data_IF_023350520851
#
_entry.id   IF_023350520851
#
_cell.length_a   1.000
_cell.length_b   1.000
_cell.length_c   1.000
_cell.angle_alpha   90.00
_cell.angle_beta   90.00
_cell.angle_gamma   90.00
#
_symmetry.space_group_name_H-M   'P 1'
#
loop_
_entity.id
_entity.type
_entity.pdbx_description
1 polymer ?
#
# COMPACT_ATOMS: atom_id res chain seq x y z
N UNK A 1 4.52 -24.58 -0.33
CA UNK A 1 5.33 -25.19 -1.12
C UNK A 1 4.70 -26.01 -2.62
N UNK A 2 3.32 -27.16 -2.38
CA UNK A 2 2.34 -27.60 -3.50
C UNK A 2 1.75 -26.68 -3.98
N UNK A 3 1.45 -25.13 -4.21
CA UNK A 3 0.54 -24.17 -5.28
C UNK A 3 2.09 -23.64 -5.93
N UNK A 4 3.32 -23.43 -5.72
CA UNK A 4 4.15 -23.01 -6.44
C UNK A 4 4.67 -24.23 -7.24
N UNK A 5 5.00 -25.56 -6.84
CA UNK A 5 4.85 -26.56 -7.67
C UNK A 5 3.52 -26.94 -8.87
N UNK A 6 2.81 -26.23 -8.48
CA UNK A 6 1.44 -26.64 -9.63
C UNK A 6 1.68 -25.42 -10.45
N UNK A 7 1.69 -24.34 -9.77
CA UNK A 7 1.88 -23.14 -10.90
C UNK A 7 3.13 -22.88 -11.71
N UNK A 8 4.40 -23.59 -11.27
CA UNK A 8 5.36 -23.71 -11.95
C UNK A 8 5.26 -25.14 -13.21
N UNK A 9 4.47 -25.85 -12.98
CA UNK A 9 4.25 -27.21 -13.93
C UNK A 9 3.96 -26.34 -14.74
N UNK A 10 2.34 -25.65 -14.62
CA UNK A 10 1.87 -24.62 -15.55
C UNK A 10 2.20 -23.62 -16.09
N UNK A 11 3.04 -23.16 -15.97
CA UNK A 11 3.91 -22.03 -16.19
C UNK A 11 4.80 -22.42 -17.53
N UNK A 12 5.53 -23.61 -17.56
CA UNK A 12 6.68 -24.94 -18.31
C UNK A 12 5.70 -24.42 -19.57
N UNK A 13 6.12 -24.34 -20.67
CA UNK A 13 5.68 -24.31 -21.91
C UNK A 13 4.55 -23.66 -22.13
N UNK A 14 4.52 -22.10 -21.48
CA UNK A 14 3.38 -20.73 -21.64
C UNK A 14 4.26 -19.93 -22.54
N UNK A 15 3.24 -19.74 -23.50
CA UNK A 15 3.78 -18.35 -24.41
C UNK A 15 4.84 -17.27 -24.19
N UNK A 16 4.46 -17.02 -23.13
CA UNK A 16 4.86 -15.89 -21.84
C UNK A 16 6.07 -15.47 -22.36
N UNK A 17 6.34 -14.35 -22.95
CA UNK A 17 7.53 -13.95 -22.95
C UNK A 17 7.88 -12.93 -21.59
N UNK A 18 8.32 -13.20 -20.52
CA UNK A 18 8.54 -12.25 -19.47
C UNK A 18 9.52 -10.92 -19.66
N UNK A 19 10.19 -11.22 -20.81
CA UNK A 19 11.36 -10.02 -21.11
C UNK A 19 11.10 -9.38 -22.08
N UNK A 20 9.27 -9.34 -22.74
CA UNK A 20 9.15 -8.27 -23.83
C UNK A 20 8.81 -7.10 -22.96
N UNK A 21 8.99 -6.12 -23.50
CA UNK A 21 8.74 -4.83 -23.02
C UNK A 21 7.64 -3.88 -22.16
N UNK A 22 6.35 -5.63 -22.71
CA UNK A 22 5.05 -5.14 -22.40
C UNK A 22 5.05 -5.86 -20.68
N UNK A 23 5.33 -7.09 -20.76
CA UNK A 23 5.46 -7.69 -19.37
C UNK A 23 6.45 -6.65 -18.48
N UNK A 24 7.59 -6.12 -18.76
CA UNK A 24 8.07 -5.68 -17.55
C UNK A 24 7.32 -4.60 -17.80
N UNK A 25 6.33 -3.98 -18.10
CA UNK A 25 5.84 -3.25 -17.53
C UNK A 25 4.75 -2.89 -16.53
N UNK A 26 4.23 -4.31 -17.18
CA UNK A 26 3.31 -4.86 -16.00
C UNK A 26 4.08 -5.38 -14.41
N UNK A 27 5.38 -5.51 -14.48
CA UNK A 27 6.38 -5.49 -12.98
C UNK A 27 6.56 -4.11 -12.62
N UNK A 28 7.14 -3.15 -13.56
CA UNK A 28 7.30 -2.21 -13.15
C UNK A 28 6.17 -1.14 -12.64
N UNK A 29 4.55 -1.32 -13.31
CA UNK A 29 3.35 -0.65 -12.95
C UNK A 29 2.89 -1.30 -11.05
N UNK A 30 3.16 -2.68 -11.01
CA UNK A 30 2.83 -3.34 -9.73
C UNK A 30 3.59 -2.97 -8.85
N UNK A 31 4.78 -3.33 -8.85
CA UNK A 31 6.00 -2.69 -8.11
C UNK A 31 5.87 -0.84 -7.72
N UNK A 32 5.69 0.29 -8.76
CA UNK A 32 5.35 1.25 -8.47
C UNK A 32 4.64 1.59 -7.76
N UNK A 33 3.44 1.49 -7.69
CA UNK A 33 2.15 1.16 -7.04
C UNK A 33 2.39 0.60 -5.47
N UNK A 34 2.62 -0.35 -5.42
CA UNK A 34 2.84 -1.64 -4.38
C UNK A 34 3.90 -0.46 -3.57
N UNK A 35 5.16 0.10 -4.38
CA UNK A 35 5.90 0.67 -3.07
C UNK A 35 5.26 2.31 -2.98
N UNK A 36 5.05 2.79 -3.74
CA UNK A 36 4.53 4.16 -3.24
C UNK A 36 2.92 4.07 -2.11
N UNK A 37 2.04 3.19 -2.42
CA UNK A 37 0.92 3.03 -1.35
C UNK A 37 1.73 2.10 -0.30
N UNK A 38 2.41 1.39 -0.10
CA UNK A 38 2.87 0.67 1.14
C UNK A 38 3.53 2.52 1.95
N UNK A 39 4.38 3.01 1.38
CA UNK A 39 5.26 4.15 1.85
C UNK A 39 4.09 5.38 2.18
N UNK A 40 3.47 5.38 1.31
CA UNK A 40 2.54 6.70 1.79
C UNK A 40 1.55 6.13 2.75
N UNK A 41 1.28 4.30 3.22
CA UNK A 41 0.55 3.79 4.17
C UNK A 41 1.13 3.94 5.28
N UNK A 42 1.98 3.62 5.34
CA UNK A 42 3.22 3.37 6.49
C UNK A 42 3.14 4.87 6.71
N UNK A 43 3.80 5.45 6.04
CA UNK A 43 3.47 7.35 6.56
C UNK A 43 2.54 7.78 6.96
N UNK A 44 1.18 7.43 7.20
CA UNK A 44 -0.08 7.82 7.51
C UNK A 44 -0.38 7.10 8.76
N UNK A 45 -0.06 5.46 9.38
CA UNK A 45 0.02 4.84 10.46
C UNK A 45 1.21 5.39 11.28
N UNK A 46 2.52 6.13 10.84
CA UNK A 46 2.80 6.68 11.74
C UNK A 46 2.52 8.09 12.29
N UNK A 47 2.22 9.20 11.56
CA UNK A 47 1.40 10.02 11.60
C UNK A 47 0.06 9.97 12.45
N UNK A 48 -0.58 8.94 12.24
CA UNK A 48 -2.14 8.38 13.27
C UNK A 48 -1.81 8.04 14.62
N UNK A 49 -0.63 7.02 14.50
CA UNK A 49 0.11 5.83 15.99
C UNK A 49 1.03 6.87 16.76
N UNK A 50 1.45 8.05 16.26
CA UNK A 50 2.01 9.20 17.06
C UNK A 50 1.21 9.92 17.58
N UNK A 51 0.22 10.57 16.46
CA UNK A 51 -0.66 11.77 17.07
C UNK A 51 -1.37 10.90 18.19
N UNK A 52 -1.62 9.78 18.34
CA UNK A 52 -2.63 8.96 19.10
C UNK A 52 -1.55 8.78 20.69
N UNK A 53 -0.54 8.97 20.56
CA UNK A 53 0.83 9.03 21.79
C UNK A 53 0.70 10.59 22.38
N UNK A 54 0.44 11.41 21.50
CA UNK A 54 0.60 12.67 22.22
C UNK A 54 -0.41 13.42 22.90
N UNK A 55 -1.25 12.52 22.05
CA UNK A 55 -3.06 13.36 22.98
C UNK A 55 -3.94 12.26 23.05
N UNK A 56 -3.20 11.32 23.72
CA UNK A 56 -4.52 10.42 23.78
C UNK A 56 -5.96 11.33 24.66
N UNK A 57 -6.74 11.34 23.96
CA UNK A 57 -8.21 11.83 23.55
C UNK A 57 -9.56 10.84 22.74
N UNK A 58 -10.46 11.41 22.81
CA UNK A 58 -11.53 10.66 22.33
C UNK A 58 -11.03 10.67 20.92
N UNK A 59 -10.84 11.77 20.14
CA UNK A 59 -10.42 12.35 19.13
C UNK A 59 -9.42 11.14 18.03
N UNK A 60 -8.21 11.16 19.34
CA UNK A 60 -7.43 10.36 18.43
C UNK A 60 -7.52 8.79 18.71
N UNK A 61 -8.39 8.46 19.55
CA UNK A 61 -8.88 6.90 19.61
C UNK A 61 -10.17 6.70 18.38
N UNK A 62 -10.60 8.09 17.89
CA UNK A 62 -11.35 7.87 17.21
C UNK A 62 -10.95 7.62 15.87
N UNK A 63 -9.97 8.26 15.82
CA UNK A 63 -8.92 8.58 14.59
C UNK A 63 -8.10 6.73 14.29
N UNK A 64 -7.85 6.08 15.22
CA UNK A 64 -7.57 5.01 15.06
C UNK A 64 -8.31 3.90 14.76
N UNK A 65 -9.73 3.91 15.53
CA UNK A 65 -10.46 3.32 15.37
C UNK A 65 -10.94 3.28 14.14
N UNK A 66 -11.31 4.31 12.85
CA UNK A 66 -11.51 4.67 11.91
C UNK A 66 -10.57 4.17 10.77
N UNK A 67 -9.43 4.28 11.23
CA UNK A 67 -7.91 4.09 10.17
C UNK A 67 -7.98 2.63 10.52
N UNK A 68 -8.99 1.94 11.22
CA UNK A 68 -8.79 -0.39 11.37
C UNK A 68 -10.12 -0.67 10.60
N UNK A 69 -11.12 0.55 10.49
CA UNK A 69 -12.40 0.10 9.45
C UNK A 69 -11.77 -0.37 8.04
N UNK A 70 -11.39 0.00 7.56
CA UNK A 70 -10.56 0.29 5.82
C UNK A 70 -10.43 -1.35 5.57
N UNK A 71 -9.59 -2.46 6.46
CA UNK A 71 -9.74 -3.54 6.11
C UNK A 71 -10.74 -4.51 6.06
N UNK A 72 -11.93 -4.16 6.90
CA UNK A 72 -12.61 -4.93 7.05
C UNK A 72 -13.69 -4.84 5.89
N UNK A 73 -13.49 -3.79 5.14
CA UNK A 73 -14.26 -3.26 3.92
C UNK A 73 -13.96 -3.90 2.45
N UNK A 74 -14.70 -4.52 2.02
CA UNK A 74 -14.07 -5.33 0.53
C UNK A 74 -13.54 -4.30 -0.35
N UNK A 75 -12.64 -4.26 -1.34
CA UNK A 75 -11.69 -3.23 -1.96
C UNK A 75 -12.56 -3.05 -3.14
N UNK A 76 -13.46 -3.76 -4.01
CA UNK A 76 -14.42 -2.96 -4.88
C UNK A 76 -15.46 -2.38 -4.41
N UNK A 77 -15.41 -2.27 -2.93
CA UNK A 77 -16.66 -1.19 -2.01
C UNK A 77 -15.67 -0.09 -2.08
N UNK A 78 -14.52 0.35 -1.44
CA UNK A 78 -14.02 0.91 -1.35
C UNK A 78 -13.64 1.81 -2.44
N UNK A 79 -13.72 1.32 -4.05
CA UNK A 79 -13.07 1.65 -5.10
C UNK A 79 -14.61 2.47 -5.29
N UNK A 80 -15.60 1.72 -5.17
CA UNK A 80 -16.69 2.00 -5.86
C UNK A 80 -17.36 3.64 -4.92
N UNK A 81 -17.12 3.78 -3.45
CA UNK A 81 -17.23 4.41 -2.72
C UNK A 81 -16.48 5.83 -2.66
N UNK A 82 -14.84 5.61 -3.47
CA UNK A 82 -14.16 6.71 -3.20
C UNK A 82 -14.17 7.44 -4.84
N UNK A 83 -15.19 6.83 -6.17
CA UNK A 83 -14.99 6.94 -7.37
C UNK A 83 -15.81 8.39 -7.43
N UNK A 84 -16.95 8.53 -6.98
CA UNK A 84 -18.19 9.54 -6.78
C UNK A 84 -17.77 11.00 -6.34
N UNK A 85 -17.51 10.59 -4.69
CA UNK A 85 -17.05 12.13 -4.42
C UNK A 85 -15.69 12.15 -5.16
N UNK A 86 -14.73 11.69 -5.28
CA UNK A 86 -13.40 12.12 -6.03
C UNK A 86 -13.73 12.86 -7.45
N UNK A 87 -14.49 12.30 -8.09
CA UNK A 87 -15.05 12.62 -9.64
C UNK A 87 -16.21 13.66 -9.27
N UNK A 88 -17.00 13.67 -8.17
CA UNK A 88 -17.64 15.17 -7.92
C UNK A 88 -16.15 16.35 -7.32
N UNK A 89 -15.51 16.12 -6.77
CA UNK A 89 -14.70 16.99 -6.81
C UNK A 89 -13.71 17.16 -8.07
N UNK A 90 -13.48 16.96 -8.61
CA UNK A 90 -12.85 16.72 -9.97
C UNK A 90 -13.35 17.64 -10.90
N UNK A 91 -14.94 17.59 -10.89
CA UNK A 91 -15.50 17.85 -11.58
C UNK A 91 -16.00 20.04 -11.25
N UNK A 92 -16.27 19.64 -9.82
CA UNK A 92 -16.12 21.44 -9.41
C UNK A 92 -14.97 21.74 -9.40
N UNK A 93 -13.93 21.19 -9.52
CA UNK A 93 -12.50 21.78 -9.43
C UNK A 93 -12.57 22.07 -11.04
N UNK A 94 -12.66 21.54 -12.27
CA UNK A 94 -12.20 22.29 -13.40
C UNK A 94 -13.45 23.32 -13.75
N UNK A 95 -14.64 23.24 -13.14
CA UNK A 95 -15.38 23.96 -13.39
C UNK A 95 -15.57 25.51 -12.99
N UNK A 96 -14.70 25.52 -11.52
CA UNK A 96 -14.15 26.69 -10.43
C UNK A 96 -13.00 26.88 -11.76
N UNK A 97 -11.75 26.43 -12.18
CA UNK A 97 -10.78 26.82 -12.76
C UNK A 97 -10.86 27.33 -14.24
N UNK A 98 -11.68 26.33 -14.71
CA UNK A 98 -12.58 27.13 -16.28
C UNK A 98 -13.35 28.70 -15.68
N UNK A 99 -13.98 28.76 -15.04
CA UNK A 99 -14.71 30.01 -14.81
C UNK A 99 -13.98 31.03 -14.16
N UNK A 100 -12.58 30.84 -13.16
CA UNK A 100 -11.82 31.97 -12.93
C UNK A 100 -10.13 32.28 -13.30
N UNK A 101 -9.72 30.93 -14.37
CA UNK A 101 -8.83 31.02 -15.12
C UNK A 101 -8.65 31.05 -16.45
N UNK A 102 -9.69 30.15 -16.95
CA UNK A 102 -10.32 30.02 -18.79
C UNK A 102 -9.00 28.80 -18.52
N UNK A 103 -8.66 27.86 -17.75
CA UNK A 103 -7.91 26.82 -17.66
C UNK A 103 -8.76 24.96 -17.66
N UNK A 104 -9.03 24.40 -18.34
CA UNK A 104 -9.56 23.21 -17.89
C UNK A 104 -8.73 22.16 -17.62
N UNK A 105 -8.62 21.84 -15.95
CA UNK A 105 -7.73 20.77 -15.25
C UNK A 105 -8.26 19.41 -15.77
N UNK A 106 -9.18 19.35 -16.30
CA UNK A 106 -10.03 17.60 -16.60
C UNK A 106 -10.06 16.84 -15.22
N UNK A 107 -9.95 15.72 -15.30
CA UNK A 107 -9.83 14.64 -13.96
C UNK A 107 -8.52 14.68 -13.52
N UNK A 108 -8.27 15.19 -12.61
CA UNK A 108 -6.97 15.32 -12.01
C UNK A 108 -6.74 13.82 -10.93
N UNK A 109 -7.80 13.60 -10.42
CA UNK A 109 -7.51 12.06 -9.22
C UNK A 109 -8.44 11.23 -10.03
N UNK A 110 -9.80 11.39 -10.37
CA UNK A 110 -10.01 10.22 -11.01
C UNK A 110 -9.42 9.83 -12.54
N UNK A 111 -9.34 8.69 -12.32
CA UNK A 111 -8.85 8.14 -13.42
C UNK A 111 -7.30 7.85 -13.37
N UNK A 112 -6.68 8.54 -12.60
CA UNK A 112 -5.33 8.41 -12.16
C UNK A 112 -4.84 7.17 -10.83
N UNK A 113 -3.52 7.54 -11.03
CA UNK A 113 -2.50 6.37 -10.13
C UNK A 113 -2.78 7.15 -8.47
N UNK A 114 -3.22 7.94 -8.37
CA UNK A 114 -3.23 8.68 -6.59
C UNK A 114 -4.63 8.27 -6.30
N UNK A 115 -5.81 7.85 -7.27
CA UNK A 115 -6.79 7.58 -6.62
C UNK A 115 -6.91 6.13 -6.11
N UNK A 116 -6.26 5.75 -6.87
CA UNK A 116 -6.20 3.90 -6.60
C UNK A 116 -5.01 3.79 -5.18
N UNK A 117 -4.03 4.39 -5.14
CA UNK A 117 -2.92 4.61 -3.87
C UNK A 117 -3.67 4.83 -2.81
N UNK A 118 -4.76 6.12 -2.63
CA UNK A 118 -5.72 6.57 -1.81
C UNK A 118 -6.43 5.38 -1.51
N UNK A 119 -7.01 4.68 -2.46
CA UNK A 119 -7.79 3.55 -2.16
C UNK A 119 -7.30 2.40 -1.81
N UNK A 120 -6.16 2.13 -1.60
CA UNK A 120 -5.23 1.07 -0.91
C UNK A 120 -4.66 2.30 0.42
N UNK A 121 -4.44 3.15 0.79
CA UNK A 121 -4.06 3.81 2.25
C UNK A 121 -5.62 2.98 2.59
N UNK A 122 -6.74 3.35 2.15
CA UNK A 122 -7.81 3.50 3.47
C UNK A 122 -8.03 2.09 3.64
N UNK A 123 -7.74 1.23 2.82
CA UNK A 123 -7.92 -0.14 2.87
C UNK A 123 -6.61 -0.90 3.46
N UNK A 124 -5.33 -0.74 3.65
CA UNK A 124 -4.25 -1.33 4.00
C UNK A 124 -3.60 -0.50 5.43
N UNK A 125 -4.19 0.86 5.70
CA UNK A 125 -3.88 1.74 7.06
C UNK A 125 -3.91 0.50 7.79
N UNK A 126 -4.88 -0.30 8.79
CA UNK A 126 -5.25 -1.25 9.35
C UNK A 126 -4.19 -1.92 9.51
N UNK A 127 -3.45 -2.67 8.95
CA UNK A 127 -2.43 -3.96 8.64
C UNK A 127 -0.83 -2.85 9.17
N UNK A 128 -0.69 -1.55 8.29
CA UNK A 128 0.22 -0.76 8.68
C UNK A 128 0.21 -0.19 10.45
N UNK A 129 -0.83 0.30 10.78
CA UNK A 129 -1.07 0.34 12.20
C UNK A 129 -1.07 -0.34 13.15
N UNK A 130 -1.36 -1.86 13.00
CA UNK A 130 -1.06 -2.69 13.87
C UNK A 130 0.48 -3.04 14.01
N UNK A 131 1.27 -2.74 13.01
CA UNK A 131 2.65 -3.43 12.97
C UNK A 131 3.35 -2.34 13.61
N UNK A 132 2.89 -1.26 13.49
CA UNK A 132 3.64 0.34 14.31
C UNK A 132 3.37 0.04 15.65
N UNK A 133 2.11 0.10 15.93
CA UNK A 133 1.71 -0.40 17.32
C UNK A 133 2.28 -1.56 17.90
N UNK A 134 2.58 -2.38 17.40
CA UNK A 134 3.22 -3.64 17.73
C UNK A 134 5.08 -3.14 18.42
N UNK A 135 5.40 -2.49 17.19
CA UNK A 135 6.70 -1.97 17.59
C UNK A 135 6.42 -0.82 19.13
N UNK A 136 5.66 0.26 18.60
CA UNK A 136 5.41 1.57 19.86
C UNK A 136 5.33 0.77 21.59
N UNK A 137 4.88 -0.99 21.59
CA UNK A 137 4.81 -1.05 22.97
C UNK A 137 6.24 -1.35 23.23
N UNK A 138 7.24 -1.06 22.37
CA UNK A 138 9.29 -1.41 23.06
C UNK A 138 9.37 0.10 23.53
N UNK A 139 8.94 0.94 23.04
CA UNK A 139 9.14 2.40 23.75
C UNK A 139 8.62 2.80 24.64
N UNK A 140 9.23 3.17 25.79
CA UNK A 140 8.65 3.16 27.22
C UNK A 140 8.26 4.63 26.94
N UNK A 141 7.32 5.15 27.91
CA UNK A 141 6.82 6.57 28.23
C UNK A 141 8.09 7.04 28.79
N UNK A 142 9.02 6.75 30.02
CA UNK A 142 10.34 7.57 30.13
C UNK A 142 10.66 8.19 28.88
N UNK A 143 11.21 7.30 27.93
CA UNK A 143 11.70 8.15 26.81
C UNK A 143 11.50 9.22 26.35
N UNK A 144 10.20 9.42 26.47
CA UNK A 144 9.30 10.88 25.67
C UNK A 144 9.50 11.94 26.97
N UNK A 145 9.41 11.08 28.28
CA UNK A 145 10.09 12.07 29.26
C UNK A 145 11.07 12.94 29.52
N UNK A 146 12.34 12.00 29.39
CA UNK A 146 13.57 12.58 29.24
C UNK A 146 13.72 13.03 28.15
N UNK A 147 13.43 12.82 26.75
CA UNK A 147 13.28 13.58 25.47
C UNK A 147 12.37 15.19 25.71
N UNK A 148 11.82 15.14 26.56
CA UNK A 148 11.27 16.66 27.06
C UNK A 148 12.17 17.48 28.20
N UNK A 149 12.23 16.34 28.98
CA UNK A 149 13.65 17.62 30.09
C UNK A 149 14.63 17.90 29.34
N UNK A 150 15.27 17.43 27.86
CA UNK A 150 16.28 17.60 27.08
C UNK A 150 15.74 18.86 25.97
N UNK A 151 14.33 19.54 26.12
CA UNK A 151 14.22 20.47 25.52
C UNK A 151 13.60 19.97 23.98
N UNK A 152 13.80 18.65 24.21
CA UNK A 152 13.15 18.15 22.66
C UNK A 152 11.93 18.83 22.28
N UNK A 153 11.73 19.16 21.18
CA UNK A 153 9.67 18.84 20.40
C UNK A 153 9.51 17.32 20.35
N UNK A 154 8.34 17.32 19.93
CA UNK A 154 7.17 16.46 19.77
C UNK A 154 8.49 15.43 18.04
N UNK A 155 8.53 16.50 17.51
CA UNK A 155 8.74 16.24 15.63
C UNK A 155 10.47 15.54 16.01
N UNK A 156 11.33 16.02 16.88
CA UNK A 156 12.43 15.90 17.52
C UNK A 156 12.69 14.43 18.00
N UNK A 157 11.63 14.30 19.03
CA UNK A 157 11.38 12.83 19.74
C UNK A 157 10.99 11.83 18.70
N UNK A 158 10.24 12.13 18.21
CA UNK A 158 9.89 10.75 16.71
C UNK A 158 10.99 10.58 15.63
N UNK A 159 12.01 11.71 15.51
CA UNK A 159 12.73 11.41 14.37
C UNK A 159 14.19 10.59 15.11
N UNK A 160 14.52 10.87 16.52
CA UNK A 160 16.06 10.44 17.03
C UNK A 160 14.95 9.54 17.83
N UNK A 161 14.28 8.80 18.50
CA UNK A 161 13.86 7.91 19.59
C UNK A 161 12.79 7.13 18.74
N UNK A 162 11.90 7.49 18.02
CA UNK A 162 10.83 6.61 18.02
C UNK A 162 11.22 5.54 16.66
N UNK A 163 11.13 6.98 15.77
CA UNK A 163 11.90 6.04 13.86
C UNK A 163 12.79 5.17 14.08
N UNK A 164 14.03 5.48 14.68
CA UNK A 164 15.34 4.29 15.02
C UNK A 164 14.87 2.97 15.94
N UNK A 165 14.03 3.13 16.98
CA UNK A 165 13.80 1.78 17.58
C UNK A 165 12.44 1.11 17.12
N UNK A 166 11.73 2.26 15.93
CA UNK A 166 10.28 1.23 15.35
C UNK A 166 10.72 0.89 13.68
N UNK A 167 11.76 1.12 13.38
CA UNK A 167 12.48 0.57 11.92
C UNK A 167 12.02 -1.11 11.38
N UNK A 168 12.51 -2.21 12.79
CA UNK A 168 12.19 -3.19 12.03
C UNK A 168 10.62 -3.33 12.26
N UNK A 169 9.34 -2.87 12.68
CA UNK A 169 8.53 -2.89 13.06
C UNK A 169 7.50 -2.11 11.70
N UNK A 170 8.48 -0.98 11.95
CA UNK A 170 8.40 -0.07 10.17
C UNK A 170 8.46 -0.93 8.90
N UNK A 171 9.50 -1.42 8.82
CA UNK A 171 9.73 -2.57 7.73
C UNK A 171 9.25 -3.73 7.78
N UNK A 172 8.71 -4.06 8.55
CA UNK A 172 7.20 -5.21 8.33
C UNK A 172 6.03 -4.82 7.75
N UNK A 173 5.72 -3.90 8.36
CA UNK A 173 4.43 -2.72 8.11
C UNK A 173 4.48 -2.08 6.50
N UNK A 174 5.81 -2.11 5.76
CA UNK A 174 6.25 -1.74 4.25
C UNK A 174 6.14 -3.24 4.04
N UNK A 175 6.59 -4.23 4.31
CA UNK A 175 6.62 -5.76 3.70
C UNK A 175 4.96 -5.82 3.35
N UNK A 176 4.15 -6.13 4.83
CA UNK A 176 2.92 -6.22 4.60
C UNK A 176 2.20 -5.37 3.74
N UNK A 177 1.89 -3.86 3.52
CA UNK A 177 1.65 -3.55 2.77
C UNK A 177 1.94 -3.96 1.51
N UNK A 178 3.03 -3.51 1.07
CA UNK A 178 3.53 -4.05 -0.52
C UNK A 178 3.21 -5.32 -0.89
N UNK A 179 2.97 -6.29 -0.34
CA UNK A 179 2.79 -7.85 -0.48
C UNK A 179 0.71 -7.61 -0.93
N UNK A 180 0.07 -7.29 0.23
CA UNK A 180 -0.91 -6.78 0.35
C UNK A 180 -1.18 -6.54 -1.45
N UNK A 181 -0.74 -5.33 -1.51
CA UNK A 181 -0.85 -4.11 -2.93
C UNK A 181 -0.53 -4.92 -4.02
N UNK A 182 0.24 -5.66 -3.80
CA UNK A 182 1.08 -6.36 -5.00
C UNK A 182 0.02 -7.61 -5.59
N UNK A 183 -0.93 -8.49 -4.90
CA UNK A 183 -2.35 -9.09 -5.16
C UNK A 183 -3.63 -8.30 -5.41
N UNK A 184 -3.28 -7.08 -4.63
CA UNK A 184 -4.57 -6.64 -4.79
C UNK A 184 -5.12 -6.29 -6.16
N UNK A 185 -6.54 -7.05 -6.11
CA UNK A 185 -7.21 -7.32 -7.61
C UNK A 185 -8.79 -6.61 -7.75
N UNK A 186 -9.51 -6.61 -6.99
CA UNK A 186 -10.96 -6.18 -6.67
C UNK A 186 -10.90 -4.59 -6.79
N UNK A 187 -10.10 -3.65 -5.98
CA UNK A 187 -9.74 -2.27 -6.33
C UNK A 187 -9.16 -1.57 -7.54
N UNK A 188 -8.58 -2.27 -8.23
CA UNK A 188 -7.02 -2.45 -9.20
C UNK A 188 -8.03 -2.59 -10.42
N UNK A 189 -9.28 -3.63 -10.76
CA UNK A 189 -9.65 -4.23 -11.80
C UNK A 189 -10.66 -2.03 -12.07
N UNK A 190 -11.22 -2.15 -10.88
CA UNK A 190 -12.43 -0.98 -11.07
C UNK A 190 -11.67 0.32 -11.30
N UNK A 191 -10.46 0.65 -10.33
CA UNK A 191 -9.83 2.37 -10.57
C UNK A 191 -8.83 2.36 -11.60
N UNK A 192 -7.94 1.33 -11.77
CA UNK A 192 -7.03 1.46 -12.46
C UNK A 192 -6.75 2.60 -13.61
N UNK A 193 -6.05 3.49 -13.87
CA UNK A 193 -6.41 4.20 -15.31
C UNK A 193 -5.42 3.59 -16.24
N UNK A 194 -6.19 3.83 -17.25
CA UNK A 194 -6.13 3.20 -18.92
C UNK A 194 -4.50 3.12 -19.28
N UNK A 195 -4.50 1.92 -19.63
CA UNK A 195 -3.32 1.50 -19.65
C UNK A 195 -2.17 0.54 -19.18
N UNK A 196 -2.84 1.23 -17.74
CA UNK A 196 -2.04 0.46 -15.81
C UNK A 196 -2.44 -0.34 -15.89
N UNK A 197 -1.98 -1.98 -16.55
CA UNK A 197 -1.90 -3.11 -16.24
C UNK A 197 -0.85 -3.37 -15.16
N UNK A 198 -1.22 -3.88 -13.83
CA UNK A 198 -0.51 -4.85 -13.35
C UNK A 198 -0.95 -6.09 -13.22
N UNK A 199 0.08 -6.73 -12.61
CA UNK A 199 0.79 -8.44 -12.50
C UNK A 199 -0.97 -8.82 -12.02
N UNK A 200 -1.45 -8.76 -11.53
CA UNK A 200 -2.56 -9.36 -10.95
C UNK A 200 -3.67 -9.16 -11.53
N UNK A 201 -3.85 -7.91 -12.49
CA UNK A 201 -4.86 -7.64 -13.37
C UNK A 201 -4.83 -8.73 -14.79
N UNK A 202 -3.52 -9.13 -14.73
CA UNK A 202 -2.94 -9.52 -16.11
C UNK A 202 -3.10 -11.51 -16.00
N UNK A 203 -2.62 -11.84 -14.55
CA UNK A 203 -3.10 -13.29 -14.40
C UNK A 203 -5.06 -13.20 -14.57
N UNK A 204 -5.33 -12.17 -13.99
CA UNK A 204 -6.98 -12.41 -13.76
C UNK A 204 -7.93 -12.60 -15.31
N UNK A 205 -6.86 -11.77 -16.04
CA UNK A 205 -7.42 -12.25 -17.70
C UNK A 205 -7.28 -12.97 -18.23
N UNK A 206 -5.69 -13.61 -18.06
CA UNK A 206 -5.40 -14.74 -18.92
C UNK A 206 -6.19 -15.94 -18.23
N UNK A 207 -6.36 -15.58 -16.86
CA UNK A 207 -7.22 -17.11 -16.00
C UNK A 207 -8.62 -16.78 -16.43
N UNK A 208 -9.36 -15.94 -16.58
CA UNK A 208 -11.04 -15.65 -17.17
C UNK A 208 -10.74 -15.97 -18.85
N UNK A 209 -9.54 -15.81 -19.42
CA UNK A 209 -9.35 -16.55 -21.05
C UNK A 209 -9.86 -18.01 -20.97
N UNK A 210 -9.27 -18.67 -19.56
CA UNK A 210 -8.91 -20.04 -19.65
C UNK A 210 -7.57 -20.51 -20.05
N UNK A 211 -6.42 -19.67 -20.26
CA UNK A 211 -5.19 -19.87 -20.21
C UNK A 211 -4.48 -19.81 -18.95
N UNK A 212 -4.96 -20.55 -17.92
CA UNK A 212 -4.56 -20.90 -17.39
C UNK A 212 -2.41 -20.89 -16.78
N UNK A 213 -2.02 -21.75 -18.24
CA UNK A 213 -0.77 -21.79 -17.96
C UNK A 213 -0.21 -20.33 -18.14
N UNK A 214 -0.68 -19.26 -19.10
CA UNK A 214 -0.47 -17.73 -19.26
C UNK A 214 -0.27 -17.07 -17.89
N UNK A 215 -1.77 -17.64 -16.59
CA UNK A 215 -1.81 -16.84 -15.85
C UNK A 215 -1.04 -17.49 -14.48
N UNK A 216 -0.75 -18.76 -14.61
CA UNK A 216 0.61 -19.07 -13.74
C UNK A 216 1.44 -18.57 -13.65
N UNK A 217 2.52 -17.80 -14.65
CA UNK A 217 3.53 -17.06 -14.85
C UNK A 217 3.54 -15.48 -13.98
N UNK A 218 2.66 -14.75 -14.59
CA UNK A 218 1.98 -13.66 -13.79
C UNK A 218 2.03 -13.73 -11.97
N UNK A 219 1.51 -14.81 -11.78
CA UNK A 219 0.91 -14.93 -10.59
C UNK A 219 2.65 -15.67 -9.72
N UNK A 220 3.65 -16.33 -10.41
CA UNK A 220 5.04 -16.60 -10.09
C UNK A 220 5.41 -15.16 -9.60
N UNK A 221 5.17 -14.46 -10.62
CA UNK A 221 6.39 -13.10 -10.46
C UNK A 221 5.62 -12.87 -9.48
N UNK A 222 4.28 -12.38 -9.21
CA UNK A 222 3.53 -11.82 -7.66
C UNK A 222 4.26 -12.43 -6.83
N UNK A 223 4.67 -13.48 -6.35
CA UNK A 223 4.75 -14.71 -5.31
C UNK A 223 6.78 -14.76 -5.02
N UNK A 224 7.26 -13.91 -6.16
CA UNK A 224 8.56 -14.02 -5.81
C UNK A 224 8.93 -12.34 -5.60
N UNK A 225 8.30 -11.49 -5.90
CA UNK A 225 8.41 -10.35 -5.75
C UNK A 225 7.92 -10.09 -4.26
N UNK A 226 6.81 -10.90 -3.81
CA UNK A 226 6.53 -10.62 -2.38
C UNK A 226 7.60 -11.78 -1.54
N UNK A 227 7.98 -12.47 -1.82
CA UNK A 227 9.05 -12.73 -0.52
C UNK A 227 10.69 -12.53 -0.70
N UNK A 228 10.92 -12.19 -1.84
CA UNK A 228 12.30 -11.93 -1.74
C UNK A 228 12.32 -10.86 -0.87
N UNK A 229 11.66 -9.54 -0.78
CA UNK A 229 11.65 -8.68 0.52
C UNK A 229 11.75 -9.62 1.84
N UNK A 230 10.92 -10.22 1.79
CA UNK A 230 10.73 -11.03 3.12
C UNK A 230 11.58 -12.00 3.72
N UNK A 231 12.79 -12.45 2.90
CA UNK A 231 13.51 -13.85 3.03
C UNK A 231 15.04 -12.51 3.09
N UNK A 232 14.55 -11.45 2.43
CA UNK A 232 15.38 -10.35 3.25
C UNK A 232 15.41 -9.97 4.73
N UNK A 233 14.72 -9.27 4.78
CA UNK A 233 14.31 -8.78 6.23
C UNK A 233 14.42 -9.54 7.27
N UNK A 234 14.21 -10.96 7.08
CA UNK A 234 14.16 -12.16 8.20
C UNK A 234 15.70 -12.53 8.19
N UNK A 235 16.76 -12.60 7.28
CA UNK A 235 17.91 -12.95 6.77
C UNK A 235 18.58 -11.70 7.89
N UNK A 236 18.06 -10.30 7.79
CA UNK A 236 19.15 -9.43 8.52
C UNK A 236 18.41 -9.27 10.22
N UNK A 237 17.41 -9.54 10.59
CA UNK A 237 16.74 -9.98 11.46
C UNK A 237 17.72 -11.00 12.90
N UNK A 238 17.87 -12.12 11.92
CA UNK A 238 18.42 -13.03 12.45
C UNK A 238 20.13 -13.00 12.59
N UNK A 239 20.56 -12.18 11.47
CA UNK A 239 21.87 -11.78 11.71
C UNK A 239 21.99 -10.52 13.00
N UNK A 240 21.14 -10.20 13.69
CA UNK A 240 21.50 -9.27 14.53
C UNK A 240 21.20 -10.06 16.07
N UNK A 241 20.77 -11.09 16.40
CA UNK A 241 20.87 -11.64 17.68
C UNK A 241 22.03 -12.60 17.62
#
# INVERSE_FOLDING_TARGET
LLPIVILSSMAIGSEQDLLSPRYLRFIQNSVTLAGAAAVLTVAAAIAVGFYQRLSPGHVSHGAGYLARLGYAVPGGVIAVGLIAPFAAFDNALDAWMRDTFDISTGLLITGSIWLLVIAYMVRFLAAALGAYEGGQALVHANMDAASRSLGQGPLATLRRIHLPLLTPSLLTALLIVFVDVMKELPATLIMRPFNYDTLAVQAYRLASDERLGGAAVPSLVIVAMGLLPVILICRQVGRKR
#
